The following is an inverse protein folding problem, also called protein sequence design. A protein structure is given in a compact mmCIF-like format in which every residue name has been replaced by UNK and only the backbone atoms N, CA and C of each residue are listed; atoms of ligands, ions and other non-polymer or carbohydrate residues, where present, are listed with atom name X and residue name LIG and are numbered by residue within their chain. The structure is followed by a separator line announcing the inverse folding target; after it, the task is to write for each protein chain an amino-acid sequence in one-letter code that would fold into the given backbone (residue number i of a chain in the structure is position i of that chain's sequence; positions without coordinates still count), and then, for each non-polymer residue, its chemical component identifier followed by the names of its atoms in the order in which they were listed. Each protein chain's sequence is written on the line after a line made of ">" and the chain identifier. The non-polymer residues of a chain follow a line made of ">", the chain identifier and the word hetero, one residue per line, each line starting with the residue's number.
data_IF_645200309290
#
_entry.id   IF_645200309290
#
_cell.length_a   1.000
_cell.length_b   1.000
_cell.length_c   1.000
_cell.angle_alpha   90.00
_cell.angle_beta   90.00
_cell.angle_gamma   90.00
#
_symmetry.space_group_name_H-M   'P 1'
#
loop_
_entity.id
_entity.type
_entity.pdbx_description
1 polymer ?
#
# COMPACT_ATOMS: atom_id res chain seq x y z
N UNK A 1 2.98 26.46 -6.93
CA UNK A 1 3.76 25.13 -7.46
C UNK A 1 3.01 24.75 -9.19
N UNK A 2 3.66 24.63 -9.83
CA UNK A 2 3.84 24.39 -11.51
C UNK A 2 3.71 22.84 -11.40
N UNK A 3 2.79 22.53 -12.31
CA UNK A 3 3.35 21.24 -13.05
C UNK A 3 3.92 21.51 -14.30
N UNK A 4 5.03 21.11 -14.01
CA UNK A 4 5.77 21.16 -15.56
C UNK A 4 6.17 20.53 -16.66
N UNK A 5 5.90 19.27 -15.77
CA UNK A 5 5.96 18.04 -16.80
C UNK A 5 4.65 17.35 -16.70
N UNK A 6 3.82 16.44 -17.60
CA UNK A 6 3.10 15.45 -16.93
C UNK A 6 3.43 14.16 -18.22
N UNK A 7 3.50 13.24 -17.36
CA UNK A 7 3.79 11.75 -18.58
C UNK A 7 2.57 10.96 -18.07
N UNK A 8 2.17 10.39 -19.06
CA UNK A 8 1.39 9.23 -19.18
C UNK A 8 1.81 7.86 -19.98
N UNK A 9 0.68 7.43 -20.25
CA UNK A 9 0.97 5.99 -21.37
C UNK A 9 1.53 6.30 -22.59
N UNK A 10 0.73 7.87 -22.54
CA UNK A 10 0.95 7.73 -24.35
C UNK A 10 2.48 8.76 -24.61
N UNK A 11 2.81 9.56 -23.25
CA UNK A 11 4.14 9.79 -23.75
C UNK A 11 5.03 9.18 -22.61
N UNK A 12 5.33 7.83 -21.99
CA UNK A 12 5.98 7.50 -21.09
C UNK A 12 7.50 7.41 -22.18
N UNK A 13 7.94 7.93 -22.96
CA UNK A 13 8.98 7.47 -23.09
C UNK A 13 9.90 9.08 -23.38
N UNK A 14 9.07 10.30 -23.06
CA UNK A 14 9.96 11.40 -22.33
C UNK A 14 9.78 11.30 -21.20
N UNK A 15 9.86 10.38 -20.04
CA UNK A 15 10.59 10.15 -19.02
C UNK A 15 12.04 9.80 -19.24
N UNK A 16 12.97 11.24 -19.47
CA UNK A 16 14.45 10.82 -19.46
C UNK A 16 14.88 11.91 -18.94
N UNK A 17 16.22 12.02 -19.04
CA UNK A 17 16.91 12.98 -18.52
C UNK A 17 16.94 14.61 -19.29
N UNK A 18 16.37 14.81 -20.32
CA UNK A 18 16.58 15.65 -21.00
C UNK A 18 15.30 16.76 -20.45
N UNK A 19 13.68 15.78 -20.56
CA UNK A 19 12.71 16.57 -20.07
C UNK A 19 12.59 16.37 -18.63
N UNK A 20 13.13 15.48 -17.63
CA UNK A 20 13.47 15.98 -16.41
C UNK A 20 14.25 17.05 -15.86
N UNK A 21 14.92 17.79 -16.81
CA UNK A 21 15.51 18.84 -16.56
C UNK A 21 15.34 19.71 -15.97
N UNK A 22 16.11 20.57 -14.67
CA UNK A 22 14.62 21.51 -13.99
C UNK A 22 14.13 21.39 -13.44
N UNK A 23 13.46 20.49 -13.23
CA UNK A 23 12.50 19.38 -12.27
C UNK A 23 12.88 19.12 -11.29
N UNK A 24 12.10 20.33 -9.86
CA UNK A 24 12.66 19.35 -8.73
C UNK A 24 12.22 18.53 -7.96
N UNK A 25 10.45 18.12 -8.57
CA UNK A 25 10.12 16.93 -7.86
C UNK A 25 9.26 15.94 -8.68
N UNK A 26 9.24 14.66 -8.67
CA UNK A 26 8.37 14.07 -9.35
C UNK A 26 7.20 13.45 -8.49
N UNK A 27 5.84 13.59 -8.11
CA UNK A 27 5.21 13.12 -8.06
C UNK A 27 4.64 11.76 -9.08
N UNK A 28 4.50 10.56 -8.50
CA UNK A 28 4.45 8.95 -8.82
C UNK A 28 3.54 8.76 -8.31
N UNK A 29 2.61 8.35 -9.21
CA UNK A 29 0.94 7.64 -9.14
C UNK A 29 0.66 6.89 -10.56
N UNK A 30 1.29 5.78 -10.72
CA UNK A 30 1.28 4.94 -12.12
C UNK A 30 0.79 3.15 -11.43
N UNK A 31 1.49 2.59 -11.89
CA UNK A 31 0.69 0.99 -11.41
C UNK A 31 2.39 0.10 -11.24
N UNK A 32 2.03 -0.94 -10.53
CA UNK A 32 3.07 -1.83 -9.59
C UNK A 32 4.01 -2.23 -10.55
N UNK A 33 3.74 -2.25 -12.03
CA UNK A 33 4.56 -2.80 -12.91
C UNK A 33 5.47 -1.64 -13.68
N UNK A 34 4.98 -0.26 -13.46
CA UNK A 34 6.14 0.67 -13.89
C UNK A 34 6.58 1.97 -12.82
N UNK A 35 5.98 1.65 -11.76
CA UNK A 35 6.29 2.74 -10.41
C UNK A 35 7.80 2.50 -10.45
N UNK A 36 8.12 1.39 -10.22
CA UNK A 36 9.73 1.00 -9.55
C UNK A 36 10.87 1.73 -11.29
N UNK A 37 10.47 1.48 -12.21
CA UNK A 37 11.25 1.88 -13.12
C UNK A 37 11.25 3.56 -13.37
N UNK A 38 10.19 3.94 -13.55
CA UNK A 38 9.76 5.28 -12.79
C UNK A 38 10.79 6.18 -12.17
N UNK A 39 10.36 5.92 -10.84
CA UNK A 39 11.12 5.84 -9.45
C UNK A 39 12.91 6.20 -9.95
N UNK A 40 13.14 4.74 -10.38
CA UNK A 40 14.28 4.63 -10.57
C UNK A 40 15.12 6.00 -11.35
N UNK A 41 14.38 5.91 -12.74
CA UNK A 41 14.77 6.92 -13.95
C UNK A 41 14.67 8.21 -12.97
N UNK A 42 14.15 8.72 -12.54
CA UNK A 42 13.69 10.29 -11.64
C UNK A 42 15.12 10.51 -10.39
N UNK A 43 15.25 9.28 -9.76
CA UNK A 43 16.67 9.19 -8.95
C UNK A 43 17.48 9.58 -9.67
N UNK A 44 18.08 9.06 -10.95
CA UNK A 44 18.88 8.52 -11.99
C UNK A 44 19.24 10.17 -12.57
N UNK A 45 17.90 11.07 -13.19
CA UNK A 45 18.28 12.15 -13.42
C UNK A 45 18.53 13.39 -12.28
N UNK A 46 18.99 12.49 -11.06
CA UNK A 46 18.54 14.03 -9.86
C UNK A 46 17.31 14.08 -9.55
N UNK A 47 16.16 14.28 -9.29
CA UNK A 47 14.91 14.35 -9.45
C UNK A 47 14.61 13.85 -7.78
N UNK A 48 14.02 14.98 -6.98
CA UNK A 48 13.04 14.02 -5.45
C UNK A 48 12.24 13.33 -6.43
N UNK A 49 11.75 12.03 -5.22
CA UNK A 49 10.24 11.68 -5.89
C UNK A 49 9.65 11.32 -4.80
N UNK A 50 7.99 11.23 -4.97
CA UNK A 50 7.18 10.94 -4.00
C UNK A 50 6.10 10.36 -4.63
N UNK A 51 6.14 8.98 -4.11
CA UNK A 51 5.08 7.73 -4.85
C UNK A 51 4.56 7.56 -3.95
N UNK A 52 3.10 7.40 -4.70
CA UNK A 52 1.90 6.56 -3.83
C UNK A 52 1.03 5.65 -4.63
N UNK A 53 2.27 5.36 -5.21
CA UNK A 53 1.99 3.44 -6.06
C UNK A 53 2.09 2.45 -5.34
N UNK A 54 1.53 1.42 -5.43
CA UNK A 54 1.69 0.41 -3.97
C UNK A 54 2.17 -0.97 -4.63
N UNK A 55 2.20 -1.49 -4.30
CA UNK A 55 2.70 -3.14 -4.81
C UNK A 55 3.73 -3.38 -5.79
N UNK A 56 5.24 -2.32 -5.53
CA UNK A 56 6.45 -2.31 -5.81
C UNK A 56 7.49 -2.29 -4.77
N UNK A 57 6.71 -2.62 -3.30
CA UNK A 57 8.19 -2.49 -2.66
C UNK A 57 8.84 -3.38 -2.54
N UNK A 58 8.67 -4.69 -2.12
CA UNK A 58 9.48 -5.75 -2.54
C UNK A 58 10.80 -5.00 -3.25
N UNK A 59 11.02 -3.52 -3.91
CA UNK A 59 12.07 -3.39 -4.65
C UNK A 59 12.78 -2.24 -3.88
N UNK A 60 12.04 -1.90 -2.68
CA UNK A 60 12.38 -0.38 -2.07
C UNK A 60 13.62 -0.34 -1.92
N UNK A 61 14.03 -1.88 -1.25
CA UNK A 61 15.55 -1.86 -0.68
C UNK A 61 16.66 -1.07 -1.66
N UNK A 62 16.61 -1.04 -2.95
CA UNK A 62 17.43 -1.76 -4.15
C UNK A 62 17.37 0.42 -4.15
N UNK A 63 15.93 1.03 -4.39
CA UNK A 63 15.83 2.77 -4.71
C UNK A 63 16.26 3.17 -3.35
N UNK A 64 16.12 2.36 -2.43
CA UNK A 64 16.84 2.87 -1.02
C UNK A 64 18.32 3.48 -1.15
N UNK A 65 18.91 2.21 -1.42
CA UNK A 65 20.03 2.13 -2.03
C UNK A 65 20.99 3.14 -2.82
N UNK A 66 19.90 3.26 -4.01
CA UNK A 66 20.35 4.46 -5.03
C UNK A 66 19.86 5.59 -4.72
N UNK A 67 19.24 5.99 -3.75
CA UNK A 67 19.05 7.53 -3.22
C UNK A 67 20.18 7.82 -2.51
N UNK A 68 20.96 7.08 -1.74
CA UNK A 68 22.07 6.98 -0.92
C UNK A 68 23.28 7.46 -1.69
N UNK A 69 23.49 6.75 -2.95
CA UNK A 69 24.59 6.45 -3.65
C UNK A 69 24.27 8.01 -4.53
N UNK A 70 23.72 8.29 -4.87
CA UNK A 70 23.17 9.34 -5.64
C UNK A 70 22.53 10.54 -4.99
N UNK A 71 22.65 10.78 -3.98
CA UNK A 71 22.36 11.97 -3.01
C UNK A 71 20.78 12.48 -2.93
N UNK A 72 19.84 11.48 -3.78
CA UNK A 72 18.60 11.61 -3.87
C UNK A 72 17.84 11.59 -2.87
N UNK A 73 16.53 11.86 -3.32
CA UNK A 73 14.95 11.60 -2.05
C UNK A 73 14.41 10.67 -2.64
N UNK A 74 13.68 10.40 -1.95
CA UNK A 74 12.31 9.09 -1.93
C UNK A 74 11.61 9.32 -0.97
N UNK A 75 10.05 9.37 -1.08
CA UNK A 75 9.15 9.45 -0.49
C UNK A 75 7.79 8.81 -0.26
N UNK A 76 7.91 7.92 -0.17
CA UNK A 76 6.94 6.68 -0.41
C UNK A 76 5.91 6.60 0.73
N UNK A 77 4.63 6.62 0.74
CA UNK A 77 3.79 5.80 1.67
C UNK A 77 2.48 5.16 0.45
N UNK A 78 2.00 4.69 0.86
CA UNK A 78 0.76 3.65 0.94
C UNK A 78 -0.76 4.54 0.65
N UNK A 79 -0.93 5.91 1.89
CA UNK A 79 -1.67 6.26 1.82
C UNK A 79 -1.18 7.84 2.99
N UNK A 80 -1.27 9.14 2.25
CA UNK A 80 -0.73 10.14 2.59
C UNK A 80 -2.19 10.96 2.86
N UNK A 81 -2.99 10.40 3.40
CA UNK A 81 -4.04 11.17 4.97
C UNK A 81 -3.62 10.55 5.88
N UNK A 82 -3.70 12.11 6.82
CA UNK A 82 -3.06 12.49 8.01
C UNK A 82 -3.52 11.02 9.12
N UNK A 83 -5.02 11.22 8.69
CA UNK A 83 -6.08 10.08 9.41
C UNK A 83 -5.84 8.78 9.08
N UNK A 84 -5.67 8.92 8.11
CA UNK A 84 -5.35 6.98 7.90
C UNK A 84 -3.49 6.95 8.90
N UNK A 85 -2.89 7.42 8.60
CA UNK A 85 -1.47 7.32 9.01
C UNK A 85 -1.94 7.37 10.42
N UNK A 86 -2.16 8.23 10.93
CA UNK A 86 -3.28 8.16 12.64
C UNK A 86 -3.52 6.79 12.72
N UNK A 87 -4.59 6.51 12.05
CA UNK A 87 -5.33 4.96 11.99
C UNK A 87 -4.39 3.84 11.93
N UNK A 88 -2.96 3.35 11.56
CA UNK A 88 -1.58 2.76 11.13
C UNK A 88 -1.56 2.86 12.35
N UNK A 89 -0.94 4.09 13.32
CA UNK A 89 -0.42 4.01 14.03
C UNK A 89 -1.25 3.54 15.46
N UNK A 90 -2.52 3.77 15.64
CA UNK A 90 -2.80 3.71 16.48
C UNK A 90 -3.99 1.69 16.60
N UNK A 91 -3.93 1.70 15.30
CA UNK A 91 -3.71 -0.23 15.36
C UNK A 91 -2.50 -0.72 15.64
N UNK A 92 -1.39 -0.66 15.31
CA UNK A 92 -0.04 -0.87 15.90
C UNK A 92 -0.18 -1.02 17.42
N UNK A 93 -0.49 0.09 18.29
CA UNK A 93 -0.39 -0.20 19.29
C UNK A 93 -1.63 -1.11 20.01
N UNK A 94 -2.45 -0.91 19.25
CA UNK A 94 -3.83 -1.99 19.65
C UNK A 94 -3.60 -3.43 19.79
N UNK A 95 -2.59 -3.43 18.15
CA UNK A 95 -2.37 -4.94 18.39
C UNK A 95 -1.55 -5.45 19.54
N UNK A 96 -0.56 -4.38 19.79
CA UNK A 96 0.27 -4.82 20.57
C UNK A 96 0.19 -4.73 22.20
N UNK A 97 -1.04 -3.87 22.73
CA UNK A 97 -2.53 -4.07 23.56
C UNK A 97 -2.43 -5.56 23.98
N UNK A 98 -3.44 -5.78 22.73
CA UNK A 98 -4.03 -7.41 22.60
C UNK A 98 -3.45 -8.52 23.07
N UNK A 99 -1.54 -8.36 22.15
CA UNK A 99 -1.05 -9.38 22.24
C UNK A 99 -0.86 -10.27 23.80
N UNK A 100 -0.57 -8.36 24.63
CA UNK A 100 -0.35 -8.41 26.29
C UNK A 100 -1.19 -9.39 27.17
N UNK A 101 -2.98 -9.02 26.64
CA UNK A 101 -4.20 -9.63 26.88
C UNK A 101 -4.02 -11.07 26.90
N UNK A 102 -4.21 -11.43 25.21
CA UNK A 102 -4.86 -12.50 24.32
C UNK A 102 -5.93 -13.18 24.59
N UNK A 103 -6.34 -14.08 23.94
CA UNK A 103 -7.57 -15.13 23.79
C UNK A 103 -8.34 -14.15 23.29
N UNK A 104 -7.96 -13.27 22.13
CA UNK A 104 -8.93 -12.07 21.29
C UNK A 104 -8.27 -12.88 19.82
N UNK A 105 -9.09 -12.85 18.90
CA UNK A 105 -9.18 -12.82 17.01
C UNK A 105 -9.46 -11.41 16.53
N UNK A 106 -8.28 -11.36 15.58
CA UNK A 106 -8.58 -10.27 14.55
C UNK A 106 -9.10 -9.95 13.44
N UNK A 107 -9.69 -9.32 13.11
CA UNK A 107 -9.97 -9.47 11.63
C UNK A 107 -10.05 -7.89 11.20
N UNK A 108 -10.23 -8.01 9.43
CA UNK A 108 -10.50 -6.37 9.28
C UNK A 108 -11.57 -6.60 7.99
N UNK A 109 -12.52 -5.12 8.09
CA UNK A 109 -13.18 -5.54 6.77
C UNK A 109 -12.95 -4.13 6.19
N UNK A 110 -13.26 -4.16 4.78
CA UNK A 110 -13.02 -2.88 3.45
C UNK A 110 -14.00 -2.81 2.25
N UNK A 111 -14.27 -2.02 2.17
CA UNK A 111 -15.71 -1.53 1.46
C UNK A 111 -14.79 -0.28 0.81
N UNK A 112 -15.18 -0.86 -1.05
CA UNK A 112 -14.34 0.15 -1.86
C UNK A 112 -15.36 0.09 -3.23
N UNK A 113 -15.52 1.45 -3.63
CA UNK A 113 -16.38 1.51 -5.41
C UNK A 113 -16.26 0.34 -6.04
N UNK A 114 -16.61 -0.13 -6.64
CA UNK A 114 -17.00 -1.22 -7.49
C UNK A 114 -16.14 -1.29 -8.95
N UNK A 115 -15.52 0.08 -9.39
CA UNK A 115 -14.50 -0.01 -10.07
C UNK A 115 -13.12 0.19 -9.38
N UNK A 116 -12.60 -0.40 -8.34
CA UNK A 116 -11.33 -0.24 -7.57
C UNK A 116 -11.01 -2.18 -8.02
N UNK A 117 -10.16 -1.95 -8.81
CA UNK A 117 -9.35 -3.30 -9.11
C UNK A 117 -8.32 -3.82 -8.26
N UNK A 118 -7.82 -3.47 -7.43
CA UNK A 118 -7.49 -4.14 -6.06
C UNK A 118 -8.23 -4.57 -5.50
N UNK A 119 -7.93 -5.53 -4.96
CA UNK A 119 -8.10 -6.32 -3.21
C UNK A 119 -7.04 -7.16 -2.89
N UNK A 120 -6.69 -7.23 -1.84
CA UNK A 120 -7.15 -5.96 -0.75
C UNK A 120 -6.32 -4.53 -1.08
N UNK A 121 -7.33 -3.36 -0.54
CA UNK A 121 -6.49 -2.53 -0.96
C UNK A 121 -5.17 -1.83 0.15
N UNK A 122 -4.41 -0.74 -0.71
CA UNK A 122 -2.86 -0.80 0.28
C UNK A 122 -3.22 -0.27 1.82
N UNK A 123 -4.29 0.02 1.92
CA UNK A 123 -4.27 0.58 3.37
C UNK A 123 -4.72 -0.57 4.14
N UNK A 124 -5.60 -1.49 3.81
CA UNK A 124 -6.03 -3.00 4.41
C UNK A 124 -4.75 -4.00 4.40
N UNK A 125 -4.12 -3.85 3.67
CA UNK A 125 -2.69 -4.51 3.76
C UNK A 125 -1.79 -4.10 4.52
N UNK A 126 -1.80 -2.71 4.60
CA UNK A 126 -0.79 -1.78 5.74
C UNK A 126 -1.09 -2.03 7.54
N UNK A 127 -3.01 -2.19 7.37
CA UNK A 127 -3.35 -2.35 8.96
C UNK A 127 -3.05 -3.87 9.12
N UNK A 128 -3.19 -4.76 8.16
CA UNK A 128 -2.83 -6.24 8.26
C UNK A 128 -1.30 -6.47 8.97
N UNK A 129 -0.63 -5.76 7.88
CA UNK A 129 1.32 -5.90 8.11
C UNK A 129 1.43 -5.59 9.72
N UNK A 130 0.61 -4.45 10.16
CA UNK A 130 0.60 -3.48 11.36
C UNK A 130 0.15 -4.48 12.47
N UNK A 131 -0.45 -5.12 12.26
CA UNK A 131 -0.77 -6.20 13.52
C UNK A 131 -0.33 -7.67 13.12
N UNK A 132 0.22 -8.16 11.72
CA UNK A 132 1.25 -9.27 11.89
C UNK A 132 2.40 -8.40 12.61
N UNK A 133 2.93 -7.69 12.60
CA UNK A 133 4.43 -7.29 13.32
C UNK A 133 3.81 -7.09 14.89
N UNK A 134 2.78 -7.18 15.74
CA UNK A 134 2.60 -6.46 16.91
C UNK A 134 1.48 -7.68 17.39
N UNK A 135 1.43 -8.82 17.46
CA UNK A 135 0.37 -9.71 17.72
C UNK A 135 0.88 -11.24 17.54
N UNK A 136 1.81 -11.82 17.96
CA UNK A 136 2.28 -12.72 17.90
C UNK A 136 1.51 -14.33 17.49
N UNK A 137 0.28 -14.48 18.04
CA UNK A 137 -0.71 -14.86 17.06
C UNK A 137 -0.67 -15.47 15.72
N UNK A 138 -0.37 -13.75 15.15
CA UNK A 138 -0.40 -13.87 13.94
C UNK A 138 0.89 -13.82 12.81
N UNK A 139 0.72 -14.62 11.33
CA UNK A 139 2.06 -14.69 11.06
C UNK A 139 1.97 -14.28 9.61
N UNK A 140 0.57 -14.00 9.02
CA UNK A 140 0.40 -13.30 7.76
C UNK A 140 -1.34 -13.24 7.51
N UNK A 141 -1.26 -12.65 6.71
CA UNK A 141 -2.77 -12.29 6.33
C UNK A 141 -3.60 -13.16 5.19
N UNK A 142 -4.96 -13.35 4.88
CA UNK A 142 -5.43 -13.54 3.87
C UNK A 142 -7.09 -12.86 3.39
N UNK A 143 -7.16 -12.62 2.28
CA UNK A 143 -7.86 -12.31 1.47
C UNK A 143 -9.35 -13.06 1.39
N UNK A 144 -10.71 -12.99 1.86
CA UNK A 144 -11.59 -13.19 1.20
C UNK A 144 -12.52 -12.01 0.94
N UNK A 145 -12.76 -12.07 -0.97
CA UNK A 145 -12.99 -10.79 -1.51
C UNK A 145 -14.11 -12.23 -2.46
N UNK A 146 -15.28 -12.14 -2.38
CA UNK A 146 -16.14 -13.20 -3.26
C UNK A 146 -16.31 -11.75 -4.10
N UNK A 147 -16.45 -12.55 -5.70
CA UNK A 147 -17.09 -11.64 -6.72
C UNK A 147 -15.73 -10.78 -7.12
N UNK A 148 -14.14 -10.61 -6.69
CA UNK A 148 -13.11 -9.49 -7.21
C UNK A 148 -12.56 -10.75 -7.84
N UNK A 149 -12.39 -10.61 -9.24
CA UNK A 149 -11.74 -11.47 -9.89
C UNK A 149 -10.19 -11.64 -9.50
N UNK A 150 -9.09 -10.26 -9.37
CA UNK A 150 -8.15 -10.07 -9.14
C UNK A 150 -7.04 -10.55 -7.37
N UNK A 151 -7.90 -10.80 -6.55
CA UNK A 151 -8.08 -10.70 -5.38
C UNK A 151 -6.33 -11.47 -4.50
N UNK A 152 -5.26 -10.33 -4.06
CA UNK A 152 -4.57 -11.29 -3.71
C UNK A 152 -4.44 -12.26 -2.54
N UNK A 153 -3.77 -13.06 -2.03
CA UNK A 153 -3.94 -13.87 -1.13
C UNK A 153 -5.37 -14.68 -0.85
N UNK A 154 -5.77 -14.87 -1.88
CA UNK A 154 -7.39 -15.27 -1.63
C UNK A 154 -7.93 -15.86 -1.10
N UNK A 155 -8.58 -16.22 -0.90
CA UNK A 155 -9.45 -17.89 0.35
C UNK A 155 -10.94 -17.43 -0.41
N UNK A 156 -11.22 -18.90 -0.51
CA UNK A 156 -12.62 -19.32 -1.44
C UNK A 156 -13.82 -18.94 -0.42
N UNK A 157 -13.52 -19.17 0.97
CA UNK A 157 -14.51 -18.79 1.99
C UNK A 157 -14.25 -18.10 2.95
N UNK A 158 -14.79 -17.60 3.78
CA UNK A 158 -14.11 -16.87 5.09
C UNK A 158 -13.53 -18.11 6.16
N UNK A 159 -14.66 -19.51 6.44
CA UNK A 159 -14.02 -20.00 7.00
C UNK A 159 -12.88 -20.78 7.14
N UNK A 160 -12.47 -20.92 5.85
CA UNK A 160 -10.55 -21.86 5.43
C UNK A 160 -9.31 -20.16 5.68
N UNK A 161 -9.91 -19.23 6.49
CA UNK A 161 -8.93 -17.95 6.97
C UNK A 161 -8.13 -19.41 7.97
N UNK A 162 -6.66 -19.84 8.38
CA UNK A 162 -6.09 -20.17 9.19
C UNK A 162 -5.99 -19.11 10.24
N UNK A 163 -6.11 -19.88 11.23
CA UNK A 163 -6.23 -19.63 12.67
C UNK A 163 -4.61 -18.54 12.95
N UNK A 164 -3.62 -18.66 12.59
CA UNK A 164 -2.32 -17.91 12.38
C UNK A 164 -2.51 -16.99 11.53
N UNK A 165 -3.66 -16.87 10.71
CA UNK A 165 -3.82 -15.48 9.62
C UNK A 165 -5.01 -14.66 10.08
N UNK A 166 -4.79 -13.08 9.63
CA UNK A 166 -5.43 -11.98 10.00
C UNK A 166 -6.53 -11.93 8.73
N UNK A 167 -8.02 -12.21 8.80
CA UNK A 167 -8.80 -12.20 7.72
C UNK A 167 -8.52 -10.68 7.20
N UNK A 168 -8.59 -10.40 6.08
CA UNK A 168 -9.03 -9.49 5.06
C UNK A 168 -11.04 -9.77 4.75
N UNK A 169 -11.16 -9.28 4.10
CA UNK A 169 -13.10 -9.13 4.28
C UNK A 169 -12.94 -8.16 3.29
N UNK A 170 -12.54 -8.20 1.90
CA UNK A 170 -12.68 -7.11 0.57
C UNK A 170 -14.41 -6.80 -0.17
N UNK A 171 -14.58 -6.28 -0.10
CA UNK A 171 -16.24 -5.73 -0.46
C UNK A 171 -15.93 -4.43 -1.18
N UNK A 172 -16.72 -4.73 -2.57
CA UNK A 172 -16.72 -3.45 -3.48
C UNK A 172 -18.36 -3.49 -3.34
N UNK A 173 -18.85 -2.10 -3.70
CA UNK A 173 -20.53 -1.59 -3.31
C UNK A 173 -20.16 -0.23 -3.61
N UNK A 174 -21.02 -0.08 -4.52
CA UNK A 174 -21.30 1.22 -4.71
C UNK A 174 -20.50 2.35 -5.63
N UNK A 175 -20.53 3.35 -4.88
CA UNK A 175 -19.18 4.79 -5.26
C UNK A 175 -18.61 4.99 -3.56
N UNK A 176 -18.58 3.95 -2.57
CA UNK A 176 -18.26 4.14 -1.59
C UNK A 176 -16.35 4.08 -1.34
N UNK A 177 -15.82 5.12 -1.09
CA UNK A 177 -14.40 6.04 -1.50
C UNK A 177 -13.45 5.15 -0.72
N UNK A 178 -14.07 4.28 0.30
CA UNK A 178 -13.08 3.66 1.31
C UNK A 178 -13.63 3.47 2.88
N UNK A 179 -14.04 2.70 3.43
CA UNK A 179 -14.23 2.12 4.59
C UNK A 179 -12.84 1.16 5.16
N UNK A 180 -12.38 1.46 6.04
CA UNK A 180 -11.74 -0.07 7.08
C UNK A 180 -12.62 0.19 8.43
N UNK A 181 -12.46 -1.66 8.85
CA UNK A 181 -13.02 -1.90 10.04
C UNK A 181 -11.95 -2.97 10.40
N UNK A 182 -10.95 -2.46 12.00
CA UNK A 182 -10.61 -3.56 12.55
C UNK A 182 -10.91 -3.89 13.92
N UNK A 183 -11.45 -5.16 13.62
CA UNK A 183 -12.31 -5.86 14.98
C UNK A 183 -11.38 -6.88 15.84
N UNK A 184 -11.31 -6.98 16.91
CA UNK A 184 -10.96 -7.76 18.05
C UNK A 184 -12.48 -8.66 18.36
N UNK A 185 -12.11 -9.91 18.69
CA UNK A 185 -13.61 -10.05 18.64
C UNK A 185 -12.81 -11.85 19.74
N UNK A 186 -13.65 -11.98 21.08
CA UNK A 186 -13.23 -12.91 22.07
C UNK A 186 -13.96 -14.16 21.98
#
# INVERSE_FOLDING_TARGET
>A
HEAALVIDTENAAELDAEHLRGIDVALEFTTPATAYRNIRTCIECGVAVVSGTTGWTDRLPELQALCRERGGALFYASNYCLGVNLMFRLNRCLAEMMNRVGGYDVRIGEVHHTQKKDAPSGTAITLAEGIVENLDAKRGWVNYAPGIAHAANRVERSEETPADCVEIRSVREGEVPGVHTVTYES
#
